data_IF_866428849102
#
_entry.id   IF_866428849102
#
_cell.length_a   1.000
_cell.length_b   1.000
_cell.length_c   1.000
_cell.angle_alpha   90.00
_cell.angle_beta   90.00
_cell.angle_gamma   90.00
#
_symmetry.space_group_name_H-M   'P 1'
#
loop_
_entity.id
_entity.type
_entity.pdbx_description
1 polymer ?
#
# COMPACT_ATOMS: atom_id res chain seq x y z
N UNK A 1 24.90 -22.42 40.45
CA UNK A 1 24.75 -21.74 39.31
C UNK A 1 23.76 -21.90 38.51
N UNK A 2 23.01 -20.65 39.21
CA UNK A 2 21.41 -20.21 38.34
C UNK A 2 21.96 -19.92 37.24
N UNK A 3 21.76 -20.15 35.82
CA UNK A 3 21.70 -19.84 34.64
C UNK A 3 20.05 -18.85 34.90
N UNK A 4 20.86 -17.27 34.83
CA UNK A 4 19.46 -16.14 35.00
C UNK A 4 19.37 -16.67 33.36
N UNK A 5 17.96 -16.81 33.23
CA UNK A 5 16.84 -16.74 31.59
C UNK A 5 17.00 -15.53 31.52
N UNK A 6 17.70 -15.02 30.53
CA UNK A 6 17.27 -13.39 30.18
C UNK A 6 15.61 -13.48 29.57
N UNK A 7 15.09 -12.61 30.50
CA UNK A 7 13.65 -11.93 30.51
C UNK A 7 13.82 -11.11 29.05
N UNK A 8 13.53 -11.85 28.24
CA UNK A 8 13.60 -10.75 27.49
C UNK A 8 12.29 -10.10 27.17
N UNK A 9 12.47 -8.56 27.32
CA UNK A 9 11.13 -7.41 27.95
C UNK A 9 11.48 -6.68 27.04
N UNK A 10 9.68 -7.12 27.29
CA UNK A 10 8.86 -6.86 25.61
C UNK A 10 9.02 -5.24 25.78
N UNK A 11 9.37 -4.36 26.56
CA UNK A 11 8.50 -2.85 27.04
C UNK A 11 9.77 -1.84 26.95
N UNK A 12 11.13 -1.68 25.81
CA UNK A 12 11.38 -1.09 25.61
C UNK A 12 11.40 -0.50 24.33
N UNK A 13 11.07 1.15 24.23
CA UNK A 13 10.42 1.27 22.99
C UNK A 13 12.26 1.59 21.96
N UNK A 14 12.47 1.07 20.97
CA UNK A 14 13.86 0.82 20.02
C UNK A 14 14.43 2.25 20.17
N UNK A 15 16.02 2.38 20.60
CA UNK A 15 16.27 3.78 20.40
C UNK A 15 17.23 4.24 19.05
N UNK A 16 17.43 5.12 19.52
CA UNK A 16 18.02 5.82 17.90
C UNK A 16 18.67 4.87 17.39
N UNK A 17 19.79 4.26 18.09
CA UNK A 17 20.87 3.55 17.12
C UNK A 17 20.02 1.85 16.41
N UNK A 18 19.07 1.60 17.45
CA UNK A 18 18.39 0.25 17.20
C UNK A 18 17.69 0.26 15.79
N UNK A 19 17.33 1.54 15.65
CA UNK A 19 16.21 1.90 14.21
C UNK A 19 17.38 2.09 13.22
N UNK A 20 18.63 3.03 13.47
CA UNK A 20 19.57 3.06 12.08
C UNK A 20 19.82 1.58 11.70
N UNK A 21 20.15 0.95 13.10
CA UNK A 21 20.53 -0.56 12.49
C UNK A 21 19.69 -1.72 11.60
N UNK A 22 18.54 -1.32 12.23
CA UNK A 22 17.37 -1.92 11.44
C UNK A 22 17.25 -1.63 10.11
N UNK A 23 17.12 0.15 9.83
CA UNK A 23 17.06 0.53 8.52
C UNK A 23 18.46 0.09 7.26
N UNK A 24 19.82 -0.26 8.33
CA UNK A 24 20.84 -0.69 7.61
C UNK A 24 20.47 -2.27 7.20
N UNK A 25 20.32 -3.12 8.20
CA UNK A 25 19.82 -4.40 7.86
C UNK A 25 18.49 -5.23 6.74
N UNK A 26 18.03 -3.87 6.43
CA UNK A 26 16.57 -3.80 5.81
C UNK A 26 17.09 -3.13 3.77
N UNK A 27 18.20 -3.22 3.35
CA UNK A 27 18.71 -2.84 2.50
C UNK A 27 18.11 -3.06 0.74
N UNK A 28 17.59 -4.53 1.37
CA UNK A 28 17.50 -5.65 0.32
C UNK A 28 15.77 -5.55 0.13
N UNK A 29 15.02 -5.30 1.43
CA UNK A 29 13.38 -4.44 0.85
C UNK A 29 13.49 -3.08 0.27
N UNK A 30 14.50 -2.27 0.70
CA UNK A 30 13.87 -0.94 0.00
C UNK A 30 14.13 -1.26 -1.32
N UNK A 31 15.88 -1.88 -1.67
CA UNK A 31 15.43 -2.65 -2.95
C UNK A 31 14.80 -3.02 -3.85
N UNK A 32 14.11 -4.44 -3.30
CA UNK A 32 12.41 -4.55 -3.51
C UNK A 32 11.41 -3.75 -4.35
N UNK A 33 11.46 -2.88 -2.74
CA UNK A 33 10.27 -1.68 -3.24
C UNK A 33 10.56 -0.64 -4.22
N UNK A 34 11.86 -0.45 -4.16
CA UNK A 34 12.23 0.33 -5.53
C UNK A 34 12.27 -0.18 -6.90
N UNK A 35 12.28 -1.68 -6.91
CA UNK A 35 12.26 -2.06 -8.41
C UNK A 35 10.54 -2.39 -8.32
N UNK A 36 9.57 -2.55 -7.50
CA UNK A 36 8.23 -2.77 -7.45
C UNK A 36 7.82 -1.49 -6.07
N UNK A 37 7.14 -0.90 -6.93
CA UNK A 37 6.93 -0.20 -5.58
C UNK A 37 5.60 -0.33 -4.89
N UNK A 38 4.85 -1.32 -5.79
CA UNK A 38 3.52 -1.77 -5.37
C UNK A 38 3.67 -2.99 -4.25
N UNK A 39 4.63 -3.24 -3.36
CA UNK A 39 5.10 -4.43 -3.05
C UNK A 39 5.58 -3.78 -1.64
N UNK A 40 5.86 -1.86 -1.49
CA UNK A 40 5.55 -1.08 -0.05
C UNK A 40 4.66 -1.56 0.77
N UNK A 41 4.77 -2.37 1.58
CA UNK A 41 3.63 -2.32 3.05
C UNK A 41 3.87 -1.35 3.80
N UNK A 42 2.65 -0.55 4.27
CA UNK A 42 3.15 0.24 5.48
C UNK A 42 1.48 -0.07 6.50
N UNK A 43 1.88 0.73 8.04
CA UNK A 43 0.57 0.65 8.65
C UNK A 43 -0.28 1.61 8.42
N UNK A 44 -1.87 1.40 8.58
CA UNK A 44 -2.57 2.63 8.09
C UNK A 44 -3.12 3.27 9.60
N UNK A 45 -2.08 2.74 10.55
CA UNK A 45 -2.72 3.23 12.24
C UNK A 45 -3.74 3.88 12.67
N UNK A 46 -4.87 2.99 12.50
CA UNK A 46 -5.89 3.49 12.56
C UNK A 46 -6.89 4.03 13.94
N UNK A 47 -6.17 2.97 14.82
CA UNK A 47 -6.48 3.37 16.37
C UNK A 47 -5.61 4.72 16.90
N UNK A 48 -4.17 4.54 16.39
CA UNK A 48 -3.06 5.75 16.96
C UNK A 48 -3.83 7.34 16.22
N UNK A 49 -4.27 6.96 14.93
CA UNK A 49 -4.54 8.09 14.28
C UNK A 49 -6.18 8.96 15.07
N UNK A 50 -6.98 7.75 15.76
CA UNK A 50 -8.18 8.26 15.97
C UNK A 50 -7.81 8.61 17.89
N UNK A 51 -6.75 8.49 18.14
CA UNK A 51 -6.21 8.75 19.59
C UNK A 51 -5.98 10.29 19.27
N UNK A 52 -4.46 10.45 18.10
CA UNK A 52 -3.80 11.57 17.89
C UNK A 52 -4.96 12.86 17.65
N UNK A 53 -6.16 12.36 16.72
CA UNK A 53 -7.56 13.45 16.59
C UNK A 53 -7.88 13.80 17.30
N UNK A 54 -8.62 12.94 18.27
CA UNK A 54 -8.98 13.34 19.86
C UNK A 54 -7.97 14.58 20.72
N UNK A 55 -6.89 13.91 20.73
CA UNK A 55 -5.77 14.58 21.53
C UNK A 55 -6.02 16.06 21.22
N UNK A 56 -5.85 16.25 19.71
CA UNK A 56 -5.63 17.46 19.01
C UNK A 56 -6.87 18.31 18.65
N UNK A 57 -8.07 17.76 18.69
CA UNK A 57 -9.33 18.59 19.16
C UNK A 57 -9.89 19.18 20.48
N UNK A 58 -9.19 17.91 21.75
CA UNK A 58 -9.49 18.48 23.00
C UNK A 58 -8.25 20.34 23.18
N UNK A 59 -7.26 19.96 22.23
CA UNK A 59 -6.59 20.81 22.12
C UNK A 59 -6.64 22.82 21.86
N UNK A 60 -7.33 22.24 20.13
CA UNK A 60 -8.17 23.31 19.71
C UNK A 60 -9.45 23.58 21.02
N UNK A 61 -10.16 22.88 21.55
CA UNK A 61 -11.02 23.23 22.71
C UNK A 61 -10.01 24.50 23.73
N UNK A 62 -9.48 23.89 24.23
CA UNK A 62 -8.45 24.59 24.82
C UNK A 62 -8.03 25.98 24.55
N UNK A 63 -7.08 25.70 23.47
CA UNK A 63 -6.75 27.17 23.12
C UNK A 63 -8.28 28.28 22.83
N UNK A 64 -9.03 27.50 21.92
CA UNK A 64 -10.56 28.71 22.15
C UNK A 64 -11.02 29.02 23.76
N UNK A 65 -11.08 28.09 24.59
CA UNK A 65 -11.31 28.97 26.17
C UNK A 65 -10.53 29.99 26.52
N UNK A 66 -8.79 29.78 26.53
CA UNK A 66 -8.26 30.42 26.63
C UNK A 66 -8.37 32.16 25.67
N UNK A 67 -8.40 31.86 24.53
CA UNK A 67 -8.97 33.15 24.00
C UNK A 67 -10.01 33.98 24.60
N UNK A 68 -11.29 32.92 24.79
CA UNK A 68 -12.33 33.35 25.00
C UNK A 68 -12.02 34.48 26.45
N UNK A 69 -11.44 33.70 27.38
CA UNK A 69 -11.07 34.14 28.62
C UNK A 69 -10.49 35.60 28.45
N UNK A 70 -9.24 35.40 27.31
CA UNK A 70 -8.85 36.33 27.03
C UNK A 70 -9.31 37.36 26.83
N UNK A 71 -10.18 37.38 26.16
CA UNK A 71 -11.35 38.22 25.08
C UNK A 71 -12.31 38.94 26.37
N UNK A 72 -12.77 38.26 26.99
CA UNK A 72 -13.87 38.63 27.65
C UNK A 72 -12.66 39.27 29.23
N UNK A 73 -12.02 39.00 29.68
CA UNK A 73 -11.30 39.61 30.88
C UNK A 73 -10.45 41.26 30.03
N UNK A 74 -10.16 41.05 28.63
CA UNK A 74 -9.79 42.33 28.39
C UNK A 74 -11.05 43.16 28.07
N UNK A 75 -11.35 42.97 27.49
CA UNK A 75 -13.26 43.54 27.59
C UNK A 75 -13.68 44.07 28.75
N UNK A 76 -13.22 44.07 29.76
CA UNK A 76 -13.75 44.01 31.10
C UNK A 76 -12.54 44.81 31.72
N UNK A 77 -11.30 45.10 31.21
CA UNK A 77 -10.35 45.85 32.05
C UNK A 77 -10.76 47.10 31.89
N UNK A 78 -10.34 47.71 33.21
CA UNK A 78 -9.87 49.35 33.55
C UNK A 78 -8.11 49.59 33.42
N UNK A 79 -7.56 48.86 33.27
CA UNK A 79 -6.05 48.94 33.37
C UNK A 79 -5.81 48.95 31.67
N UNK A 80 -4.27 48.91 31.19
CA UNK A 80 -3.32 49.64 30.17
C UNK A 80 -3.86 48.05 29.07
N UNK A 81 -4.28 48.42 27.97
CA UNK A 81 -4.53 47.45 27.08
C UNK A 81 -3.29 46.41 26.61
N UNK A 82 -4.02 44.88 26.32
CA UNK A 82 -2.43 43.98 26.32
C UNK A 82 -1.77 44.66 24.76
N UNK A 83 -0.05 43.92 25.06
CA UNK A 83 0.39 44.05 24.45
C UNK A 83 0.51 43.17 23.10
N UNK A 84 0.59 43.97 22.00
CA UNK A 84 0.09 43.38 20.68
C UNK A 84 0.93 41.55 20.51
N UNK A 85 1.94 41.60 21.84
CA UNK A 85 2.72 40.36 21.38
C UNK A 85 1.85 39.39 22.31
N UNK A 86 1.37 39.65 23.27
CA UNK A 86 0.17 38.82 23.96
C UNK A 86 -0.62 38.27 23.32
N UNK A 87 -1.32 39.43 22.59
CA UNK A 87 -2.32 39.00 21.96
C UNK A 87 -2.24 38.25 20.99
N UNK A 88 -0.92 38.26 19.89
CA UNK A 88 -0.62 37.54 19.25
C UNK A 88 -0.17 36.37 19.83
N UNK A 89 0.55 36.18 21.13
CA UNK A 89 0.82 34.39 21.35
C UNK A 89 -0.30 33.98 21.48
N UNK A 90 -1.86 34.29 22.21
CA UNK A 90 -3.00 33.24 22.49
C UNK A 90 -3.27 33.13 20.90
N UNK A 91 -3.76 33.98 20.08
CA UNK A 91 -3.79 34.26 18.83
C UNK A 91 -3.44 32.27 18.05
N UNK A 92 -2.07 32.65 17.91
CA UNK A 92 -1.37 32.28 17.45
C UNK A 92 -1.41 30.51 18.26
N UNK A 93 -1.59 30.32 19.25
CA UNK A 93 -1.28 28.92 19.50
C UNK A 93 -3.04 28.31 19.12
N UNK A 94 -4.14 28.98 19.28
CA UNK A 94 -4.85 28.52 18.60
C UNK A 94 -4.73 28.40 16.99
N UNK A 95 -4.34 29.28 16.26
CA UNK A 95 -4.02 28.86 14.97
C UNK A 95 -3.19 27.88 14.39
N UNK A 96 -2.08 27.83 15.49
CA UNK A 96 -1.66 26.75 14.94
C UNK A 96 -2.42 25.17 15.21
N UNK A 97 -3.02 25.21 16.66
CA UNK A 97 -3.43 23.80 17.00
C UNK A 97 -5.05 23.64 15.70
N UNK A 98 -5.72 24.64 15.79
CA UNK A 98 -6.47 24.18 14.46
C UNK A 98 -5.98 23.89 12.56
N UNK A 99 -4.58 24.40 12.28
CA UNK A 99 -3.82 24.05 11.38
C UNK A 99 -3.57 22.90 11.54
N UNK A 100 -2.88 21.77 12.53
CA UNK A 100 -2.30 20.83 12.88
C UNK A 100 -3.53 19.90 12.80
N UNK A 101 -5.11 20.27 13.59
CA UNK A 101 -6.06 19.69 13.34
C UNK A 101 -6.71 19.22 11.94
N UNK A 102 -6.62 20.53 11.03
CA UNK A 102 -6.99 20.19 10.07
C UNK A 102 -5.79 19.45 8.62
N UNK A 103 -4.74 19.41 9.14
CA UNK A 103 -3.32 18.94 8.92
C UNK A 103 -4.04 17.60 8.64
N UNK A 104 -3.67 16.42 10.13
CA UNK A 104 -4.41 15.46 10.45
C UNK A 104 -5.82 15.26 9.80
N UNK A 105 -6.82 15.61 9.78
CA UNK A 105 -8.33 15.37 8.94
C UNK A 105 -7.89 15.57 7.57
N UNK A 106 -7.19 15.86 6.82
CA UNK A 106 -6.50 15.82 5.46
C UNK A 106 -6.20 14.93 4.69
N UNK A 107 -5.25 14.55 5.34
CA UNK A 107 -4.41 13.63 5.34
C UNK A 107 -4.82 11.88 5.77
N UNK A 108 -5.86 12.09 6.45
CA UNK A 108 -6.53 10.99 6.92
C UNK A 108 -7.04 9.94 6.18
N UNK A 109 -8.11 10.30 5.79
CA UNK A 109 -8.94 9.44 4.54
C UNK A 109 -8.59 8.54 3.62
N UNK A 110 -6.85 8.50 3.14
CA UNK A 110 -6.36 8.17 2.05
C UNK A 110 -5.50 6.61 2.70
N UNK A 111 -5.13 7.23 4.10
CA UNK A 111 -4.49 6.10 4.60
C UNK A 111 -4.74 5.37 5.69
N UNK A 112 -6.05 5.61 5.78
CA UNK A 112 -7.22 4.71 6.47
C UNK A 112 -7.92 3.82 5.49
N UNK A 113 -8.03 4.38 4.22
CA UNK A 113 -9.21 3.40 3.28
C UNK A 113 -8.28 3.11 2.57
N UNK A 114 -6.78 2.73 2.35
CA UNK A 114 -5.82 2.05 1.44
C UNK A 114 -6.33 1.00 1.64
N UNK A 115 -6.07 -0.18 0.52
CA UNK A 115 -6.32 -1.23 0.40
C UNK A 115 -5.20 -2.20 1.24
N UNK A 116 -5.82 -3.31 1.58
CA UNK A 116 -4.78 -4.31 2.39
C UNK A 116 -3.74 -5.16 1.30
N UNK A 117 -2.75 -5.40 1.95
CA UNK A 117 -1.81 -5.85 0.77
C UNK A 117 -2.23 -7.37 0.06
N UNK A 118 -1.98 -8.26 -0.65
CA UNK A 118 -2.15 -9.68 -2.05
C UNK A 118 -1.58 -10.53 -0.60
N UNK A 119 -2.01 -11.16 -0.25
CA UNK A 119 -0.76 -12.93 0.39
C UNK A 119 0.28 -12.95 -0.36
N UNK A 120 0.43 -12.94 -2.04
CA UNK A 120 1.37 -13.11 -2.22
C UNK A 120 2.84 -11.57 -2.15
N UNK A 121 2.19 -10.83 -2.07
CA UNK A 121 2.98 -9.38 -1.87
C UNK A 121 3.37 -9.35 -0.04
N UNK A 122 2.48 -10.17 0.93
CA UNK A 122 2.41 -9.95 2.03
C UNK A 122 3.67 -10.80 2.42
N UNK A 123 3.89 -12.19 1.38
CA UNK A 123 4.95 -13.38 2.00
C UNK A 123 6.14 -12.78 1.74
N UNK A 124 6.07 -12.14 0.17
CA UNK A 124 7.66 -11.76 -0.13
C UNK A 124 7.63 -10.35 0.98
N UNK A 125 7.22 -9.86 1.32
CA UNK A 125 7.46 -8.64 2.25
C UNK A 125 7.91 -9.37 4.00
N UNK A 126 7.32 -10.23 4.21
CA UNK A 126 7.87 -11.02 5.39
C UNK A 126 9.19 -11.70 5.34
N UNK A 127 9.89 -12.39 3.59
CA UNK A 127 10.70 -12.86 3.92
C UNK A 127 12.21 -11.71 3.92
N UNK A 128 11.72 -10.48 3.04
CA UNK A 128 12.76 -9.47 2.69
C UNK A 128 12.67 -8.30 4.24
N UNK A 129 11.25 -8.37 5.01
CA UNK A 129 11.48 -8.23 6.55
C UNK A 129 12.26 -8.87 7.64
N UNK A 130 12.37 -10.11 7.26
CA UNK A 130 13.29 -11.11 8.02
C UNK A 130 12.66 -11.18 9.48
N UNK A 131 11.18 -11.77 9.22
CA UNK A 131 10.38 -12.09 10.42
C UNK A 131 10.27 -13.08 10.73
N UNK A 132 11.00 -14.11 10.26
CA UNK A 132 11.52 -15.66 10.74
C UNK A 132 13.17 -15.90 11.24
N UNK A 133 13.39 -14.36 11.32
CA UNK A 133 14.76 -14.53 12.46
C UNK A 133 14.40 -14.04 13.83
N UNK A 134 14.08 -14.84 14.73
CA UNK A 134 13.89 -14.58 16.24
C UNK A 134 14.05 -13.21 16.58
N UNK A 135 13.31 -12.54 17.12
CA UNK A 135 13.99 -11.11 17.68
C UNK A 135 14.70 -10.01 16.78
N UNK A 136 14.61 -10.21 15.41
CA UNK A 136 14.78 -8.96 14.39
C UNK A 136 13.83 -8.04 14.60
N UNK A 137 14.12 -6.37 14.54
CA UNK A 137 13.59 -5.54 14.40
C UNK A 137 13.40 -5.01 13.15
N UNK A 138 12.28 -4.36 12.45
CA UNK A 138 12.01 -4.32 10.92
C UNK A 138 12.58 -3.12 10.82
N UNK A 139 12.00 -2.46 9.50
CA UNK A 139 12.73 -1.16 9.02
C UNK A 139 12.16 -0.05 9.82
N UNK A 140 10.67 0.01 10.33
CA UNK A 140 10.02 1.23 11.59
C UNK A 140 10.82 1.01 12.60
N UNK A 141 11.71 0.32 12.86
CA UNK A 141 12.44 -0.41 14.13
C UNK A 141 11.36 -1.16 15.45
N UNK A 142 10.24 -1.19 15.24
CA UNK A 142 9.58 -2.37 15.82
C UNK A 142 10.55 -3.62 15.60
N UNK A 143 9.57 -4.38 16.60
CA UNK A 143 9.87 -5.99 16.27
C UNK A 143 9.04 -6.77 14.92
N UNK A 144 9.85 -7.45 13.85
CA UNK A 144 9.41 -7.87 12.74
C UNK A 144 8.61 -8.73 12.70
N UNK A 145 8.03 -9.27 13.82
CA UNK A 145 6.85 -10.47 14.29
C UNK A 145 5.55 -9.59 14.02
N UNK A 146 5.76 -8.40 14.15
CA UNK A 146 4.27 -7.74 13.84
C UNK A 146 3.62 -7.62 12.34
N UNK A 147 4.63 -8.17 11.51
CA UNK A 147 3.55 -8.40 10.42
C UNK A 147 3.23 -9.86 10.30
N UNK A 148 3.49 -10.56 11.24
CA UNK A 148 2.67 -12.41 10.97
C UNK A 148 3.68 -12.87 10.70
N UNK A 149 4.47 -14.49 10.56
CA UNK A 149 4.96 -15.66 10.11
C UNK A 149 4.34 -15.61 8.86
N UNK A 150 5.26 -16.31 7.82
CA UNK A 150 4.88 -17.08 6.53
C UNK A 150 3.51 -17.98 6.51
N UNK A 151 2.58 -17.37 5.74
CA UNK A 151 1.26 -18.43 5.86
C UNK A 151 -0.06 -17.63 6.77
N UNK A 152 0.42 -17.23 7.93
CA UNK A 152 -0.13 -16.33 8.84
C UNK A 152 -1.55 -15.17 7.77
N UNK A 153 -2.26 -15.04 8.51
CA UNK A 153 -3.19 -14.01 8.37
C UNK A 153 -2.88 -12.71 7.91
N UNK A 154 -2.85 -11.99 7.13
CA UNK A 154 -2.29 -10.29 6.95
C UNK A 154 -3.44 -9.80 8.36
N UNK A 155 -2.26 -9.11 9.39
CA UNK A 155 -2.37 -8.13 9.81
C UNK A 155 -3.66 -6.82 9.68
N UNK A 156 -5.00 -6.68 10.01
CA UNK A 156 -5.51 -5.73 9.66
C UNK A 156 -5.42 -4.25 9.78
N UNK A 157 -4.18 -4.21 10.39
CA UNK A 157 -3.73 -2.67 10.21
C UNK A 157 -2.46 -2.30 9.08
N UNK A 158 -2.39 -3.27 8.38
CA UNK A 158 -1.48 -3.25 7.34
C UNK A 158 -2.28 -3.37 5.97
N UNK A 159 -1.32 -1.78 4.95
CA UNK A 159 -1.96 -1.73 3.56
C UNK A 159 -0.65 -1.46 3.00
N UNK A 160 -1.05 -1.53 1.31
CA UNK A 160 -0.01 -1.67 0.33
C UNK A 160 0.12 -0.15 -0.12
N UNK A 161 1.30 0.18 -0.22
CA UNK A 161 1.73 1.95 -0.91
C UNK A 161 0.90 2.40 -2.24
N UNK A 162 0.70 1.34 -2.99
CA UNK A 162 -0.04 1.92 -4.25
C UNK A 162 -1.71 1.48 -3.61
N UNK A 163 -2.49 2.97 -4.56
CA UNK A 163 -3.96 3.04 -4.63
C UNK A 163 -4.43 2.19 -5.49
N UNK A 164 -5.17 1.35 -4.86
CA UNK A 164 -5.07 -0.20 -5.82
C UNK A 164 -6.59 0.49 -6.45
N UNK A 165 -6.90 1.76 -6.85
CA UNK A 165 -8.21 2.65 -7.48
C UNK A 165 -7.51 2.50 -9.22
N UNK A 166 -6.16 2.15 -9.40
CA UNK A 166 -5.59 2.78 -10.38
C UNK A 166 -5.70 1.25 -11.59
N UNK A 167 -5.51 0.11 -11.33
CA UNK A 167 -5.07 -1.01 -12.14
C UNK A 167 -5.52 -2.68 -11.70
N UNK A 168 -6.35 -3.02 -11.17
CA UNK A 168 -7.60 -4.30 -10.60
C UNK A 168 -6.76 -5.08 -12.26
N UNK A 169 -6.55 -5.05 -13.49
CA UNK A 169 -5.87 -6.33 -14.34
C UNK A 169 -4.03 -6.59 -13.96
N UNK A 170 -3.62 -5.40 -13.36
CA UNK A 170 -2.30 -5.52 -13.34
C UNK A 170 -1.82 -6.55 -12.09
N UNK A 171 -2.85 -6.21 -11.19
CA UNK A 171 -2.49 -7.36 -9.98
C UNK A 171 -3.16 -8.99 -10.41
N UNK A 172 -4.29 -9.10 -11.39
CA UNK A 172 -4.12 -10.25 -11.55
C UNK A 172 -3.50 -11.10 -12.26
N UNK A 173 -2.70 -10.21 -13.59
CA UNK A 173 -1.46 -11.02 -14.05
C UNK A 173 -0.34 -10.69 -13.27
N UNK A 174 -0.22 -10.38 -12.17
CA UNK A 174 0.76 -10.63 -11.81
C UNK A 174 0.61 -11.74 -10.55
N UNK A 175 -0.37 -11.63 -9.62
CA UNK A 175 -0.82 -12.45 -8.77
C UNK A 175 -1.35 -13.65 -9.36
N UNK A 176 -2.32 -13.75 -10.37
CA UNK A 176 -2.86 -14.91 -10.80
C UNK A 176 -1.92 -15.77 -12.18
N UNK A 177 -1.52 -14.86 -12.99
CA UNK A 177 -0.72 -15.31 -14.33
C UNK A 177 0.94 -15.49 -14.06
N UNK A 178 1.40 -14.23 -13.75
CA UNK A 178 3.21 -14.12 -13.24
C UNK A 178 3.50 -15.05 -12.57
N UNK A 179 3.28 -14.74 -11.12
CA UNK A 179 3.84 -15.78 -9.86
C UNK A 179 3.64 -17.24 -10.18
N UNK A 180 2.47 -17.74 -10.16
CA UNK A 180 2.36 -19.05 -10.48
C UNK A 180 3.44 -19.69 -11.29
N UNK A 181 3.19 -18.46 -12.70
CA UNK A 181 4.25 -19.15 -13.79
C UNK A 181 5.45 -19.32 -13.69
N UNK A 182 6.00 -18.26 -12.79
CA UNK A 182 7.41 -18.27 -11.88
C UNK A 182 7.70 -19.21 -11.29
N UNK A 183 7.22 -19.41 -10.34
CA UNK A 183 7.19 -20.65 -9.17
C UNK A 183 6.86 -22.41 -9.49
N UNK A 184 6.30 -22.29 -10.98
CA UNK A 184 6.20 -23.43 -11.02
C UNK A 184 6.84 -23.74 -12.60
N UNK A 185 7.13 -22.78 -13.48
CA UNK A 185 7.82 -22.53 -14.84
C UNK A 185 9.24 -22.89 -14.17
N UNK A 186 9.94 -21.01 -13.81
CA UNK A 186 10.82 -20.75 -13.81
C UNK A 186 12.18 -21.24 -12.75
N UNK A 187 11.29 -21.37 -11.44
CA UNK A 187 12.09 -21.87 -10.33
C UNK A 187 12.55 -23.24 -10.20
N UNK A 188 11.57 -24.24 -10.74
CA UNK A 188 12.09 -25.50 -10.81
C UNK A 188 13.59 -25.73 -11.92
N UNK A 189 12.72 -25.23 -13.10
CA UNK A 189 13.93 -25.08 -14.35
C UNK A 189 15.47 -24.15 -13.76
N UNK A 190 15.19 -23.35 -13.03
CA UNK A 190 16.24 -22.68 -12.86
C UNK A 190 17.02 -22.84 -11.62
N UNK A 191 16.44 -24.18 -10.68
CA UNK A 191 17.47 -24.97 -9.85
C UNK A 191 17.83 -26.04 -10.51
N UNK A 192 17.21 -26.91 -11.87
CA UNK A 192 18.01 -27.42 -12.10
C UNK A 192 18.90 -27.01 -13.13
N UNK A 193 19.31 -25.90 -13.33
CA UNK A 193 20.26 -25.68 -14.09
C UNK A 193 21.70 -25.18 -13.66
N UNK A 194 21.05 -24.63 -11.57
CA UNK A 194 21.89 -24.44 -11.14
C UNK A 194 22.79 -25.63 -10.67
N UNK A 195 21.85 -26.54 -10.61
CA UNK A 195 23.02 -28.11 -10.36
C UNK A 195 23.80 -28.60 -11.50
N UNK A 196 23.99 -27.75 -12.34
CA UNK A 196 24.63 -27.76 -13.49
C UNK A 196 26.23 -27.11 -13.04
N UNK A 197 27.65 -27.48 -12.78
CA UNK A 197 28.65 -27.23 -11.98
C UNK A 197 29.13 -26.03 -13.25
N UNK A 198 28.61 -25.97 -14.28
CA UNK A 198 29.28 -24.83 -15.14
C UNK A 198 28.33 -22.79 -14.60
N UNK A 199 27.16 -23.36 -13.83
CA UNK A 199 26.78 -22.64 -13.67
C UNK A 199 26.51 -21.98 -12.61
N UNK A 200 26.89 -23.44 -11.18
CA UNK A 200 26.99 -22.81 -10.00
C UNK A 200 28.82 -21.82 -9.64
N UNK A 201 29.71 -22.21 -10.22
CA UNK A 201 30.92 -21.47 -10.48
C UNK A 201 30.34 -19.68 -10.69
N UNK A 202 29.41 -19.42 -11.62
CA UNK A 202 28.96 -17.69 -12.00
C UNK A 202 28.20 -17.44 -10.86
N UNK A 203 27.05 -18.49 -10.27
CA UNK A 203 26.15 -17.94 -9.43
C UNK A 203 26.40 -17.63 -8.25
N UNK A 204 27.56 -18.81 -7.62
CA UNK A 204 28.01 -18.49 -6.08
C UNK A 204 28.19 -16.90 -5.45
N UNK A 205 28.66 -15.94 -6.45
CA UNK A 205 28.95 -14.26 -6.22
C UNK A 205 28.13 -14.10 -6.37
N UNK A 206 26.37 -14.17 -7.00
CA UNK A 206 25.44 -13.93 -6.99
C UNK A 206 23.93 -14.07 -6.10
N UNK A 207 24.54 -15.20 -5.21
CA UNK A 207 23.59 -15.78 -4.61
C UNK A 207 23.12 -14.85 -2.98
N UNK A 208 24.15 -13.46 -2.65
CA UNK A 208 23.85 -12.65 -2.06
C UNK A 208 22.67 -11.86 -2.88
N UNK A 209 22.43 -11.29 -4.04
CA UNK A 209 21.77 -10.52 -4.69
C UNK A 209 20.61 -11.15 -5.71
N UNK A 210 20.18 -12.79 -5.37
CA UNK A 210 19.41 -13.18 -6.23
C UNK A 210 18.05 -13.87 -5.74
N UNK A 211 17.36 -13.24 -4.43
CA UNK A 211 16.21 -14.38 -3.69
C UNK A 211 14.63 -13.14 -4.39
N UNK A 212 14.68 -12.38 -5.50
CA UNK A 212 13.89 -12.25 -5.85
C UNK A 212 13.78 -11.72 -7.28
N UNK A 213 13.23 -12.68 -8.27
CA UNK A 213 14.00 -12.30 -9.46
C UNK A 213 12.52 -11.28 -9.71
N UNK A 214 12.91 -9.79 -9.63
CA UNK A 214 11.99 -8.66 -9.91
C UNK A 214 11.78 -8.56 -10.94
N UNK A 215 9.92 -9.14 -11.64
CA UNK A 215 9.44 -8.56 -12.45
C UNK A 215 8.93 -6.79 -12.14
N UNK A 216 9.84 -6.11 -13.18
CA UNK A 216 9.66 -5.01 -12.96
C UNK A 216 7.94 -4.51 -13.52
N UNK A 217 7.74 -3.65 -12.68
CA UNK A 217 6.40 -3.11 -12.97
C UNK A 217 6.14 -2.56 -13.89
N UNK A 218 7.07 -2.28 -15.44
CA UNK A 218 6.95 -1.75 -16.19
C UNK A 218 6.51 -2.95 -17.40
N UNK A 219 6.69 -4.21 -17.09
CA UNK A 219 6.71 -5.03 -17.62
C UNK A 219 5.50 -6.30 -16.98
N UNK A 220 4.92 -5.82 -16.26
CA UNK A 220 3.74 -5.95 -14.99
C UNK A 220 2.59 -5.03 -16.18
N UNK A 221 2.87 -4.09 -16.34
CA UNK A 221 2.17 -2.56 -16.96
C UNK A 221 1.70 -3.95 -18.37
N UNK A 222 3.18 -3.40 -19.12
CA UNK A 222 3.31 -3.60 -20.42
C UNK A 222 2.03 -5.05 -20.79
N UNK A 223 2.42 -6.24 -20.25
CA UNK A 223 1.41 -7.43 -20.19
C UNK A 223 0.02 -6.65 -19.62
N UNK A 224 -0.45 -6.08 -18.94
CA UNK A 224 -1.86 -5.59 -18.45
C UNK A 224 -2.38 -5.17 -19.53
N UNK A 225 -1.21 -4.25 -20.14
CA UNK A 225 -2.06 -3.55 -21.23
C UNK A 225 -2.50 -4.33 -22.48
N UNK A 226 -1.19 -5.35 -22.86
CA UNK A 226 -1.51 -6.51 -23.94
C UNK A 226 -3.15 -7.26 -23.35
N UNK A 227 -3.47 -7.79 -21.89
CA UNK A 227 -4.09 -8.45 -21.66
C UNK A 227 -5.86 -7.65 -22.17
N UNK A 228 -5.46 -6.02 -21.97
CA UNK A 228 -6.82 -5.56 -21.76
C UNK A 228 -7.36 -5.28 -23.23
N UNK A 229 -6.69 -4.95 -24.34
CA UNK A 229 -6.35 -4.90 -26.16
C UNK A 229 -6.75 -6.26 -26.23
N UNK A 230 -6.51 -7.60 -25.73
CA UNK A 230 -7.34 -8.94 -25.76
C UNK A 230 -8.80 -9.25 -25.46
N UNK A 231 -8.57 -8.89 -24.21
CA UNK A 231 -9.81 -8.93 -23.31
C UNK A 231 -11.00 -8.10 -24.59
N UNK A 232 -11.21 -7.03 -24.65
CA UNK A 232 -11.03 -5.85 -25.50
C UNK A 232 -12.01 -6.34 -26.98
N UNK A 233 -11.12 -6.81 -28.06
CA UNK A 233 -11.09 -7.57 -28.86
C UNK A 233 -11.67 -9.00 -28.91
N UNK A 234 -11.51 -9.67 -27.89
CA UNK A 234 -12.68 -10.82 -28.23
C UNK A 234 -13.72 -10.13 -27.47
N UNK A 235 -14.32 -9.32 -26.60
CA UNK A 235 -15.79 -8.79 -26.06
C UNK A 235 -16.04 -8.60 -27.33
N UNK A 236 -15.59 -7.35 -28.18
CA UNK A 236 -16.49 -7.36 -29.37
C UNK A 236 -16.73 -7.96 -30.55
N UNK A 237 -15.78 -9.60 -30.77
CA UNK A 237 -15.80 -10.54 -31.35
C UNK A 237 -17.21 -11.29 -31.36
N UNK A 238 -17.47 -11.36 -29.80
CA UNK A 238 -18.52 -12.41 -29.37
C UNK A 238 -19.86 -11.40 -29.75
N UNK A 239 -20.25 -10.18 -29.77
CA UNK A 239 -21.27 -9.66 -30.28
C UNK A 239 -21.45 -9.70 -32.18
N UNK A 240 -20.17 -9.19 -32.76
CA UNK A 240 -20.38 -9.65 -33.82
C UNK A 240 -20.77 -10.72 -34.62
N UNK A 241 -20.07 -11.97 -33.75
CA UNK A 241 -20.36 -13.40 -34.53
C UNK A 241 -22.29 -13.20 -33.87
N UNK A 242 -22.29 -13.20 -32.57
CA UNK A 242 -24.02 -13.64 -32.23
C UNK A 242 -24.88 -12.30 -33.43
N UNK A 243 -24.69 -11.49 -33.71
CA UNK A 243 -25.68 -10.65 -34.30
C UNK A 243 -25.59 -11.37 -35.70
N UNK A 244 -24.45 -11.99 -36.26
CA UNK A 244 -24.68 -12.05 -37.72
C UNK A 244 -25.08 -14.03 -37.20
N UNK A 245 -25.75 -14.69 -36.50
CA UNK A 245 -26.14 -15.75 -36.16
C UNK A 245 -27.08 -15.11 -35.84
N UNK A 246 -28.10 -14.59 -35.06
CA UNK A 246 -29.49 -14.45 -34.95
C UNK A 246 -30.00 -13.34 -35.54
N UNK A 247 -31.29 -14.58 -36.37
CA UNK A 247 -31.60 -13.46 -37.45
C UNK A 247 -32.89 -13.08 -36.48
N UNK A 248 -33.51 -13.24 -35.68
CA UNK A 248 -34.79 -13.25 -35.45
C UNK A 248 -34.49 -11.10 -34.42
N UNK A 249 -35.18 -10.06 -35.23
CA UNK A 249 -34.99 -8.85 -34.28
C UNK A 249 -35.64 -8.63 -32.88
N UNK A 250 -36.44 -9.60 -32.30
CA UNK A 250 -36.94 -9.27 -30.80
C UNK A 250 -35.99 -10.01 -30.20
N UNK A 251 -35.16 -10.40 -30.38
CA UNK A 251 -33.73 -11.28 -29.62
C UNK A 251 -32.77 -10.58 -29.87
N UNK A 252 -32.50 -9.98 -30.92
CA UNK A 252 -31.63 -8.90 -31.06
C UNK A 252 -31.31 -7.73 -30.24
N UNK A 253 -32.65 -7.51 -30.23
CA UNK A 253 -32.83 -6.50 -29.03
C UNK A 253 -32.67 -7.04 -27.49
N UNK A 254 -32.74 -7.87 -27.52
CA UNK A 254 -32.78 -8.25 -25.80
C UNK A 254 -31.13 -8.17 -25.52
N UNK A 255 -30.47 -8.98 -26.71
CA UNK A 255 -29.09 -9.06 -26.58
C UNK A 255 -28.55 -8.40 -26.54
N UNK A 256 -28.31 -7.01 -27.64
CA UNK A 256 -27.77 -6.21 -27.28
C UNK A 256 -27.24 -5.14 -25.88
N UNK A 257 -28.01 -5.00 -25.25
CA UNK A 257 -28.56 -4.09 -23.67
C UNK A 257 -27.21 -5.43 -23.05
N UNK A 258 -27.24 -6.45 -23.38
CA UNK A 258 -26.64 -7.90 -22.09
C UNK A 258 -24.88 -7.90 -22.69
N UNK A 259 -24.75 -7.36 -24.19
CA UNK A 259 -23.54 -7.27 -24.68
C UNK A 259 -23.17 -5.40 -24.25
N UNK A 260 -23.70 -4.37 -24.25
CA UNK A 260 -23.56 -3.27 -23.48
C UNK A 260 -23.11 -3.04 -21.87
N UNK A 261 -23.78 -4.35 -21.26
CA UNK A 261 -23.57 -4.33 -20.31
C UNK A 261 -22.16 -4.74 -19.72
N UNK A 262 -22.22 -6.46 -20.33
CA UNK A 262 -21.06 -6.76 -20.48
C UNK A 262 -19.40 -6.26 -20.69
N UNK A 263 -19.80 -4.85 -22.25
CA UNK A 263 -18.52 -3.93 -22.10
C UNK A 263 -18.44 -3.23 -21.13
N UNK A 264 -19.59 -2.62 -20.64
CA UNK A 264 -19.59 -1.83 -19.50
C UNK A 264 -18.76 -2.35 -18.40
N UNK A 265 -19.24 -3.20 -17.72
CA UNK A 265 -18.86 -4.24 -16.86
C UNK A 265 -17.50 -4.24 -16.82
N UNK A 266 -16.89 -4.74 -18.25
CA UNK A 266 -15.06 -4.84 -18.24
C UNK A 266 -14.37 -3.63 -18.09
N UNK A 267 -14.93 -2.65 -18.45
CA UNK A 267 -14.51 -1.71 -18.71
C UNK A 267 -13.50 -1.28 -17.39
N UNK A 268 -15.03 -1.05 -16.32
CA UNK A 268 -14.50 -0.94 -14.73
C UNK A 268 -13.53 -2.26 -14.15
N UNK A 269 -13.47 -3.22 -14.64
CA UNK A 269 -12.39 -4.38 -14.19
C UNK A 269 -11.05 -3.70 -14.79
N UNK A 270 -10.87 -2.74 -15.92
CA UNK A 270 -9.75 -2.42 -16.55
C UNK A 270 -8.94 -1.68 -16.00
N UNK A 271 -9.45 -0.83 -15.02
CA UNK A 271 -8.99 0.67 -14.00
C UNK A 271 -8.89 1.55 -15.28
N UNK A 272 -8.68 2.89 -14.66
CA UNK A 272 -8.99 4.07 -14.93
C UNK A 272 -8.26 4.70 -15.81
N UNK A 273 -6.83 3.98 -16.30
CA UNK A 273 -5.65 4.21 -16.93
C UNK A 273 -5.81 3.58 -18.23
N UNK A 274 -6.19 2.15 -18.45
CA UNK A 274 -6.90 1.82 -19.22
C UNK A 274 -8.25 2.04 -19.90
N UNK A 275 -8.60 3.02 -19.23
CA UNK A 275 -9.79 3.28 -19.69
C UNK A 275 -9.99 4.16 -21.20
N UNK A 276 -9.08 4.96 -21.67
CA UNK A 276 -8.43 5.70 -22.69
C UNK A 276 -8.26 4.52 -23.88
N UNK A 277 -7.94 3.56 -23.42
CA UNK A 277 -7.37 2.92 -24.62
C UNK A 277 -8.12 1.55 -24.69
N UNK A 278 -9.31 1.10 -23.63
CA UNK A 278 -10.66 0.53 -24.03
C UNK A 278 -11.32 1.11 -25.18
N UNK A 279 -12.16 2.62 -24.52
CA UNK A 279 -12.31 3.53 -26.10
C UNK A 279 -11.98 3.11 -27.17
N UNK A 280 -10.86 3.56 -27.35
CA UNK A 280 -10.18 3.96 -28.88
C UNK A 280 -10.16 2.27 -29.37
N UNK A 281 -10.40 1.19 -29.07
CA UNK A 281 -10.99 -0.40 -29.21
C UNK A 281 -12.30 -0.39 -29.27
N UNK A 282 -13.06 -0.14 -28.81
CA UNK A 282 -14.65 0.13 -29.22
C UNK A 282 -15.24 0.99 -29.99
N UNK A 283 -14.81 2.45 -29.62
CA UNK A 283 -15.42 3.46 -30.38
C UNK A 283 -14.68 3.78 -31.95
#
# INVERSE_FOLDING_TARGET
>A
MATKASSCQINDAPSVRERIEALYNHSKLFEMTAGCPQLGIHETFGREWALCLAHVEGEVHQCGRVVEDYLRKNAQREEPAPSEAEYKSVMNDLVNALLLHGRIVKTSPKMSSSTPPSMASMNKYRVNSLVNKPGMRSANGELASMYGQEGDSIPSNLAAVDDEGLSPMALFIRDWLLNPLVDVIATPSQDLLMRLPVYRRRYQEKEEDSNGRFINSNTISAAANAFVYVLAILILIAPIATFNVVKEQSLRIIIMPLFCLLLAASAQLMGSDAMPWYTIVIG
#
